data_IF_951617951806
#
_entry.id   IF_951617951806
#
_cell.length_a   1.000
_cell.length_b   1.000
_cell.length_c   1.000
_cell.angle_alpha   90.00
_cell.angle_beta   90.00
_cell.angle_gamma   90.00
#
_symmetry.space_group_name_H-M   'P 1'
#
loop_
_entity.id
_entity.type
_entity.pdbx_description
1 polymer ?
#
# COMPACT_ATOMS: atom_id res chain seq x y z
N UNK A 1 3.39 -4.85 -0.50
CA UNK A 1 3.38 -3.89 0.21
C UNK A 1 3.96 -3.11 0.74
N UNK A 2 5.49 -2.98 1.70
CA UNK A 2 6.38 -2.38 1.46
C UNK A 2 7.39 -1.94 0.09
N UNK A 3 7.55 -2.95 -0.37
CA UNK A 3 8.36 -2.88 -1.27
C UNK A 3 7.44 -2.01 -2.37
N UNK A 4 6.30 -2.23 -2.45
CA UNK A 4 4.94 -1.04 -3.39
C UNK A 4 5.05 0.25 -2.49
N UNK A 5 5.00 0.35 -1.32
CA UNK A 5 5.03 1.82 -0.89
C UNK A 5 6.85 2.22 -1.67
N UNK A 6 7.72 1.51 -1.22
CA UNK A 6 9.30 2.28 -1.45
C UNK A 6 9.40 2.49 -2.56
N UNK A 7 8.59 2.33 -3.68
CA UNK A 7 8.51 3.26 -5.10
C UNK A 7 8.55 4.74 -4.89
N UNK A 8 7.49 4.72 -4.10
CA UNK A 8 7.56 6.47 -3.78
C UNK A 8 8.64 7.12 -3.18
N UNK A 9 9.49 6.68 -2.28
CA UNK A 9 10.87 7.48 -2.36
C UNK A 9 11.41 7.73 -3.09
N UNK A 10 11.39 6.87 -3.89
CA UNK A 10 12.24 7.20 -5.07
C UNK A 10 11.43 8.40 -6.05
N UNK A 11 10.22 8.44 -6.72
CA UNK A 11 9.37 8.83 -7.68
C UNK A 11 8.66 10.54 -6.91
N UNK A 12 8.80 10.26 -5.37
CA UNK A 12 7.87 11.57 -4.95
C UNK A 12 6.76 11.13 -4.47
N UNK A 13 5.51 11.73 -3.93
CA UNK A 13 4.58 11.11 -3.26
C UNK A 13 3.55 12.31 -3.86
N UNK A 14 3.74 12.81 -4.52
CA UNK A 14 3.08 13.89 -5.67
C UNK A 14 2.55 13.26 -6.96
N UNK A 15 3.08 12.16 -7.16
CA UNK A 15 2.99 11.23 -8.75
C UNK A 15 1.48 10.38 -8.49
N UNK A 16 0.66 11.10 -8.30
CA UNK A 16 -0.77 11.10 -8.26
C UNK A 16 -1.31 10.01 -9.17
N UNK A 17 -0.53 9.67 -9.76
CA UNK A 17 -1.07 8.55 -11.30
C UNK A 17 -0.60 7.21 -11.23
N UNK A 18 0.91 7.05 -10.35
CA UNK A 18 1.75 5.84 -10.15
C UNK A 18 1.23 5.55 -8.89
N UNK A 19 0.48 6.34 -7.62
CA UNK A 19 -0.08 5.90 -6.79
C UNK A 19 -1.43 5.50 -6.99
N UNK A 20 -2.51 6.01 -7.80
CA UNK A 20 -3.15 5.18 -7.96
C UNK A 20 -3.37 3.86 -9.18
N UNK A 21 -2.22 3.63 -9.82
CA UNK A 21 -2.21 2.70 -10.48
C UNK A 21 -1.37 1.46 -8.99
N UNK A 22 -0.65 1.60 -8.12
CA UNK A 22 0.15 1.02 -7.11
C UNK A 22 -1.45 0.81 -6.39
N UNK A 23 -2.46 1.68 -6.05
CA UNK A 23 -3.98 1.34 -5.43
C UNK A 23 -4.57 -0.14 -5.99
N UNK A 24 -4.46 0.28 -7.57
CA UNK A 24 -5.27 -0.95 -8.37
C UNK A 24 -4.47 -2.03 -8.03
N UNK A 25 -3.37 -2.37 -8.61
CA UNK A 25 -2.40 -3.15 -8.50
C UNK A 25 -2.79 -3.73 -6.63
N UNK A 26 -2.28 -3.47 -5.83
CA UNK A 26 -2.68 -3.68 -4.77
C UNK A 26 -3.82 -4.42 -4.65
N UNK A 27 -5.01 -3.88 -5.01
CA UNK A 27 -6.34 -4.13 -4.46
C UNK A 27 -6.49 -5.54 -6.04
N UNK A 28 -6.03 -5.75 -6.64
CA UNK A 28 -6.36 -7.10 -7.70
C UNK A 28 -5.38 -7.95 -7.32
N UNK A 29 -4.08 -7.70 -6.54
CA UNK A 29 -3.24 -8.64 -6.15
C UNK A 29 -4.11 -9.13 -5.02
N UNK A 30 -4.55 -8.52 -4.01
CA UNK A 30 -5.37 -9.09 -2.73
C UNK A 30 -6.42 -9.59 -3.20
N UNK A 31 -7.01 -9.37 -4.23
CA UNK A 31 -8.07 -10.38 -3.89
C UNK A 31 -7.90 -11.78 -4.92
N UNK A 32 -6.81 -11.83 -5.84
CA UNK A 32 -6.59 -12.88 -6.26
C UNK A 32 -6.05 -13.66 -5.22
N UNK A 33 -4.73 -13.00 -4.13
CA UNK A 33 -4.52 -14.03 -3.28
C UNK A 33 -5.45 -14.34 -2.04
N UNK A 34 -6.38 -13.63 -1.90
CA UNK A 34 -7.20 -14.00 -1.26
C UNK A 34 -8.22 -15.46 -2.04
N UNK A 35 -8.77 -15.06 -2.91
CA UNK A 35 -9.36 -16.06 -3.63
C UNK A 35 -9.06 -17.57 -3.69
N UNK A 36 -7.45 -17.37 -3.95
CA UNK A 36 -6.77 -18.75 -4.64
C UNK A 36 -6.32 -19.04 -3.00
N UNK A 37 -7.04 -18.78 -1.93
CA UNK A 37 -6.30 -19.18 -0.49
C UNK A 37 -4.83 -18.92 0.12
N UNK A 38 -4.12 -17.96 -1.10
CA UNK A 38 -2.36 -17.79 -0.19
C UNK A 38 -2.33 -16.46 1.03
N UNK A 39 -3.49 -16.10 1.04
CA UNK A 39 -3.62 -15.20 2.30
C UNK A 39 -4.87 -15.79 3.27
N UNK A 40 -4.82 -15.60 4.37
CA UNK A 40 -6.01 -15.41 5.31
C UNK A 40 -6.89 -14.52 5.24
N UNK A 41 -8.15 -14.48 5.71
CA UNK A 41 -8.77 -13.13 5.34
C UNK A 41 -8.79 -11.95 6.65
N UNK A 42 -7.72 -12.66 7.63
CA UNK A 42 -7.18 -11.42 8.91
C UNK A 42 -6.15 -10.89 7.65
N UNK A 43 -5.27 -11.22 7.08
CA UNK A 43 -4.36 -10.81 6.41
C UNK A 43 -5.05 -9.96 5.32
N UNK A 44 -5.72 -10.18 4.92
CA UNK A 44 -6.39 -9.41 3.82
C UNK A 44 -7.02 -8.14 4.62
N UNK A 45 -8.00 -8.04 5.34
CA UNK A 45 -8.44 -7.46 6.10
C UNK A 45 -7.42 -6.30 6.76
N UNK A 46 -6.63 -6.48 7.35
CA UNK A 46 -5.35 -5.79 7.87
C UNK A 46 -4.53 -5.04 6.19
N UNK A 47 -4.14 -5.73 5.45
CA UNK A 47 -4.18 -5.21 4.20
C UNK A 47 -4.81 -4.40 3.50
N UNK A 48 -6.11 -4.21 3.54
CA UNK A 48 -6.81 -3.73 3.04
C UNK A 48 -6.37 -1.72 3.95
N UNK A 49 -6.00 -2.24 5.17
CA UNK A 49 -5.79 -0.95 5.87
C UNK A 49 -4.37 0.29 5.71
N UNK A 50 -3.77 -0.73 5.14
CA UNK A 50 -2.49 -0.34 4.10
C UNK A 50 -2.80 0.56 2.76
N UNK A 51 -3.79 -0.62 1.64
CA UNK A 51 -4.43 -0.21 0.77
C UNK A 51 -5.12 1.09 0.78
N UNK A 52 -6.42 1.00 1.92
CA UNK A 52 -6.99 2.26 2.06
C UNK A 52 -6.39 3.69 2.98
N UNK A 53 -5.04 3.39 3.30
CA UNK A 53 -4.46 4.20 3.48
C UNK A 53 -3.45 5.43 2.55
N UNK A 54 -3.16 4.37 1.64
CA UNK A 54 -2.54 4.92 0.04
C UNK A 54 -3.97 5.50 -0.65
N UNK A 55 -4.81 5.16 -0.79
CA UNK A 55 -6.11 5.82 -1.39
C UNK A 55 -6.60 7.28 -0.50
N UNK A 56 -6.45 7.20 0.55
CA UNK A 56 -6.59 8.23 1.38
C UNK A 56 -5.52 9.24 1.18
N UNK A 57 -4.19 9.18 1.24
CA UNK A 57 -2.93 9.87 0.82
C UNK A 57 -3.29 10.21 -0.39
N UNK A 58 -3.66 9.60 -1.47
CA UNK A 58 -4.21 10.37 -2.90
C UNK A 58 -5.15 11.05 -2.39
N UNK A 59 -6.19 11.13 -2.49
CA UNK A 59 -7.30 11.83 -2.24
C UNK A 59 -7.07 13.48 -0.86
N UNK A 60 -6.08 13.47 -0.13
CA UNK A 60 -5.68 14.91 0.56
C UNK A 60 -4.53 15.06 -0.81
N UNK A 61 -3.87 14.63 -1.27
CA UNK A 61 -2.80 15.17 -2.70
C UNK A 61 -3.86 15.84 -3.47
N UNK A 62 -4.99 14.76 -3.89
CA UNK A 62 -5.98 15.56 -5.02
C UNK A 62 -6.35 17.09 -4.26
N UNK A 63 -6.90 17.00 -3.29
CA UNK A 63 -6.93 18.28 -2.57
C UNK A 63 -6.16 19.35 -1.92
N UNK A 64 -4.86 19.27 -2.58
CA UNK A 64 -3.93 20.14 -2.55
C UNK A 64 -2.85 20.45 -1.02
N UNK A 65 -3.25 19.36 -0.26
CA UNK A 65 -2.20 19.28 0.74
C UNK A 65 -0.86 19.37 0.32
N UNK A 66 0.22 19.79 1.47
CA UNK A 66 1.57 20.00 1.31
C UNK A 66 2.02 18.71 0.95
N UNK A 67 3.68 19.01 0.21
CA UNK A 67 4.22 17.50 -0.20
C UNK A 67 4.95 16.65 1.49
N UNK A 68 5.37 18.06 2.13
CA UNK A 68 5.86 17.08 3.65
C UNK A 68 4.72 16.79 4.57
N UNK A 69 3.58 17.40 4.47
CA UNK A 69 2.26 16.59 4.83
C UNK A 69 2.04 15.07 4.14
N UNK A 70 2.03 15.11 2.87
CA UNK A 70 2.01 14.11 2.18
C UNK A 70 2.78 12.81 2.61
N UNK A 71 4.04 13.26 2.20
CA UNK A 71 5.47 12.69 3.11
C UNK A 71 5.46 11.99 4.72
N UNK A 72 4.68 12.72 5.43
CA UNK A 72 4.61 12.33 6.75
C UNK A 72 3.43 11.34 6.84
N UNK A 73 1.97 11.71 6.08
CA UNK A 73 1.23 10.38 6.31
C UNK A 73 1.65 9.57 5.41
N UNK A 74 2.48 9.11 4.49
CA UNK A 74 3.25 8.23 3.82
C UNK A 74 4.22 7.50 4.45
N UNK A 75 4.93 8.15 5.76
CA UNK A 75 6.22 7.33 6.56
C UNK A 75 4.94 6.82 7.84
N UNK A 76 3.92 7.37 7.86
CA UNK A 76 2.96 6.97 8.73
C UNK A 76 2.57 5.20 7.98
N UNK A 77 2.15 5.59 7.13
CA UNK A 77 1.14 4.73 6.31
C UNK A 77 2.73 3.26 6.08
N UNK A 78 3.96 3.37 5.91
CA UNK A 78 5.17 2.85 5.96
C UNK A 78 5.67 2.02 6.92
N UNK A 79 5.46 2.82 8.68
CA UNK A 79 5.23 1.74 9.05
C UNK A 79 4.20 0.95 9.54
N UNK A 80 3.15 0.94 9.21
CA UNK A 80 2.04 0.21 9.19
C UNK A 80 2.29 -0.92 8.54
N UNK A 81 2.20 -0.70 6.98
CA UNK A 81 3.12 -1.65 6.49
C UNK A 81 4.34 -2.90 6.60
N UNK A 82 5.00 -2.43 7.40
CA UNK A 82 6.27 -2.68 8.40
C UNK A 82 5.95 -3.62 9.16
N UNK A 83 4.52 -3.24 10.07
CA UNK A 83 3.90 -3.78 11.62
C UNK A 83 3.25 -4.81 10.52
N UNK A 84 2.51 -4.91 9.78
CA UNK A 84 1.57 -5.73 8.77
C UNK A 84 2.46 -7.39 8.27
N UNK A 85 3.50 -6.84 7.51
CA UNK A 85 4.63 -7.83 7.57
C UNK A 85 5.25 -8.52 8.23
N UNK A 86 4.89 -8.21 9.83
CA UNK A 86 5.98 -8.65 10.87
C UNK A 86 4.62 -9.56 11.50
N UNK A 87 3.03 -9.31 11.17
CA UNK A 87 2.04 -9.91 12.07
C UNK A 87 2.08 -10.95 10.39
N UNK A 88 2.19 -10.76 9.69
CA UNK A 88 1.83 -11.65 8.45
C UNK A 88 3.31 -11.82 7.62
N UNK A 89 3.99 -12.71 7.61
CA UNK A 89 5.31 -12.93 7.26
C UNK A 89 5.17 -13.63 6.18
N UNK A 90 5.98 -12.81 4.79
CA UNK A 90 5.76 -12.86 3.05
C UNK A 90 4.74 -12.49 2.54
N UNK A 91 3.68 -11.93 3.23
CA UNK A 91 2.64 -11.15 2.51
C UNK A 91 3.25 -9.70 1.56
N UNK A 92 4.12 -9.41 1.94
CA UNK A 92 4.68 -8.43 1.11
C UNK A 92 5.34 -9.12 -0.63
N UNK A 93 6.10 -10.06 -0.30
CA UNK A 93 6.67 -11.14 -0.86
C UNK A 93 5.23 -11.77 -2.18
N UNK A 94 4.31 -12.06 -1.61
CA UNK A 94 3.32 -12.77 -2.02
C UNK A 94 2.89 -11.93 -3.03
N UNK A 95 2.63 -10.71 -2.97
CA UNK A 95 2.21 -9.19 -3.35
C UNK A 95 3.31 -9.07 -4.31
N UNK A 96 4.52 -8.86 -4.02
CA UNK A 96 5.45 -8.72 -5.72
C UNK A 96 5.15 -10.40 -6.17
N UNK A 97 5.65 -11.27 -5.56
CA UNK A 97 5.37 -11.95 -6.54
C UNK A 97 4.32 -12.38 -7.95
N UNK A 98 3.16 -11.12 -8.18
CA UNK A 98 2.34 -11.37 -8.51
C UNK A 98 2.75 -9.82 -9.85
N UNK A 99 3.57 -9.64 -9.84
CA UNK A 99 4.38 -8.58 -10.19
C UNK A 99 4.36 -8.84 -12.10
#
# INVERSE_FOLDING_TARGET
MISSLDKFDSVGVSNTNAIQEEIDYLRDTLEVLRATGDITNDAFLEAGAVHGGLSLILNLISQGISDDEANEQFQSLKQRAISLNNTHPDLDKMVESKR
#
